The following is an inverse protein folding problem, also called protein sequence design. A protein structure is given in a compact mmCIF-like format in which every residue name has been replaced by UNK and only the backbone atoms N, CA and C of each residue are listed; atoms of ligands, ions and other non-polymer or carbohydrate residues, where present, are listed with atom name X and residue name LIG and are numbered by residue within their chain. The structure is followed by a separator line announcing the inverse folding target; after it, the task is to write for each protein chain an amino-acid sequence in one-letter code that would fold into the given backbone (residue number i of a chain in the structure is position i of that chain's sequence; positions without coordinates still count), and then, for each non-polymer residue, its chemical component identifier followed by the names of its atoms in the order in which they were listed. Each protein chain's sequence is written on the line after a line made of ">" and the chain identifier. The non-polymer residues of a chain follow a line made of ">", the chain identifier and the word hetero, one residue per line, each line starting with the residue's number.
data_IF_865591950734
#
_entry.id   IF_865591950734
#
_cell.length_a   1.000
_cell.length_b   1.000
_cell.length_c   1.000
_cell.angle_alpha   90.00
_cell.angle_beta   90.00
_cell.angle_gamma   90.00
#
_symmetry.space_group_name_H-M   'P 1'
#
loop_
_entity.id
_entity.type
_entity.pdbx_description
1 polymer ?
#
# COMPACT_ATOMS: atom_id res chain seq x y z
N UNK A 1 18.15 23.92 3.13
CA UNK A 1 16.63 23.41 3.86
C UNK A 1 16.16 23.21 2.50
N UNK A 2 15.84 22.08 1.94
CA UNK A 2 15.40 21.75 1.04
C UNK A 2 13.73 22.04 1.40
N UNK A 3 12.74 21.74 0.04
CA UNK A 3 11.44 22.11 0.23
C UNK A 3 10.74 20.64 0.66
N UNK A 4 11.38 19.32 0.35
CA UNK A 4 10.89 17.82 0.71
C UNK A 4 10.88 18.10 2.78
N UNK A 5 11.63 18.97 3.59
CA UNK A 5 11.83 19.04 4.37
C UNK A 5 10.70 19.81 4.91
N UNK A 6 9.64 20.79 4.82
CA UNK A 6 8.69 21.68 5.09
C UNK A 6 6.96 20.44 4.59
N UNK A 7 7.46 19.77 3.32
CA UNK A 7 6.40 18.74 3.44
C UNK A 7 6.30 17.42 4.26
N UNK A 8 7.49 17.17 4.90
CA UNK A 8 7.51 16.20 5.54
C UNK A 8 7.07 16.40 6.71
N UNK A 9 7.84 17.97 7.11
CA UNK A 9 7.06 18.69 8.79
C UNK A 9 5.76 18.96 8.45
N UNK A 10 5.03 19.08 7.35
CA UNK A 10 3.57 18.80 7.53
C UNK A 10 2.91 17.98 7.50
N UNK A 11 3.30 16.93 7.21
CA UNK A 11 2.75 15.46 7.34
C UNK A 11 3.04 14.54 8.75
N UNK A 12 4.00 15.19 9.41
CA UNK A 12 3.89 15.36 10.41
C UNK A 12 3.15 15.32 11.42
N UNK A 13 2.63 16.51 11.07
CA UNK A 13 1.53 17.42 12.54
C UNK A 13 -0.17 16.73 11.54
N UNK A 14 -0.06 15.57 11.66
CA UNK A 14 -1.77 14.94 10.60
C UNK A 14 -2.57 15.63 10.94
N UNK A 15 -3.11 16.08 12.22
CA UNK A 15 -3.66 16.42 13.37
C UNK A 15 -4.17 18.02 13.41
N UNK A 16 -3.42 18.54 12.60
CA UNK A 16 -3.78 20.21 12.15
C UNK A 16 -4.98 20.03 11.13
N UNK A 17 -5.75 21.68 11.64
CA UNK A 17 -7.09 21.81 10.79
C UNK A 17 -6.96 21.50 9.16
N UNK A 18 -5.48 22.15 8.62
CA UNK A 18 -5.57 21.97 7.08
C UNK A 18 -5.57 20.25 6.78
N UNK A 19 -4.39 19.37 7.65
CA UNK A 19 -4.42 18.44 6.97
C UNK A 19 -5.69 17.48 8.03
N UNK A 20 -6.39 17.59 8.25
CA UNK A 20 -7.99 16.88 8.87
C UNK A 20 -8.36 17.10 7.67
N UNK A 21 -8.49 18.13 7.13
CA UNK A 21 -9.69 18.86 6.08
C UNK A 21 -8.98 18.07 5.11
N UNK A 22 -7.78 18.22 4.42
CA UNK A 22 -7.53 17.50 2.99
C UNK A 22 -7.41 15.89 3.46
N UNK A 23 -7.63 15.41 4.44
CA UNK A 23 -7.75 13.60 4.79
C UNK A 23 -8.88 14.02 4.59
N UNK A 24 -9.67 14.37 5.09
CA UNK A 24 -11.29 14.45 4.90
C UNK A 24 -12.20 14.46 3.21
N UNK A 25 -11.36 15.16 2.87
CA UNK A 25 -11.17 15.05 1.03
C UNK A 25 -11.26 14.01 0.39
N UNK A 26 -9.60 13.72 0.77
CA UNK A 26 -9.39 12.91 -0.28
C UNK A 26 -9.86 11.69 0.52
N UNK A 27 -10.21 10.80 1.38
CA UNK A 27 -10.84 9.75 2.40
C UNK A 27 -12.61 9.95 1.45
N UNK A 28 -12.94 10.81 1.03
CA UNK A 28 -14.10 11.49 0.26
C UNK A 28 -13.96 10.61 -1.43
N UNK A 29 -12.88 11.00 -1.71
CA UNK A 29 -12.89 10.46 -2.97
C UNK A 29 -12.32 9.21 -3.56
N UNK A 30 -11.72 8.30 -2.18
CA UNK A 30 -10.79 7.52 -2.17
C UNK A 30 -11.70 6.66 -1.77
N UNK A 31 -13.42 6.80 -1.38
CA UNK A 31 -14.28 5.64 -0.70
C UNK A 31 -15.19 5.08 -2.64
N UNK A 32 -15.00 6.68 -3.56
CA UNK A 32 -16.12 6.57 -4.47
C UNK A 32 -15.06 5.18 -5.76
N UNK A 33 -13.85 5.15 -4.91
CA UNK A 33 -13.14 4.70 -6.22
C UNK A 33 -12.53 3.41 -5.88
N UNK A 34 -12.22 2.43 -6.85
CA UNK A 34 -12.34 0.87 -6.65
C UNK A 34 -11.19 0.79 -5.39
N UNK A 35 -11.09 -0.75 -5.50
CA UNK A 35 -10.50 -0.93 -4.35
C UNK A 35 -8.80 -0.96 -4.75
N UNK A 36 -8.59 -0.73 -6.01
CA UNK A 36 -7.11 -0.85 -6.71
C UNK A 36 -7.13 -0.17 -7.36
N UNK A 37 -6.71 1.20 -7.45
CA UNK A 37 -6.65 2.10 -8.34
C UNK A 37 -5.22 2.55 -8.59
N UNK A 38 -5.19 2.92 -10.16
CA UNK A 38 -3.90 3.35 -11.03
C UNK A 38 -3.70 5.06 -10.20
N UNK A 39 -2.90 5.67 -9.44
CA UNK A 39 -2.60 6.96 -9.23
C UNK A 39 -1.85 7.87 -10.38
N UNK A 40 -2.22 8.84 -10.97
CA UNK A 40 -1.86 9.67 -12.13
C UNK A 40 -0.02 9.92 -11.33
N UNK A 41 -0.02 10.48 -10.10
CA UNK A 41 1.23 11.28 -9.25
C UNK A 41 0.72 10.76 -7.82
N UNK A 42 1.94 10.42 -7.38
CA UNK A 42 2.02 10.28 -5.70
C UNK A 42 1.09 11.29 -4.91
N UNK A 43 0.59 10.80 -4.00
CA UNK A 43 -0.16 11.61 -3.27
C UNK A 43 0.42 12.67 -2.03
N UNK A 44 2.01 12.02 -2.01
CA UNK A 44 3.10 12.36 -1.25
C UNK A 44 4.60 12.11 -1.16
N UNK A 45 4.71 13.31 -2.50
CA UNK A 45 6.25 12.85 -3.44
C UNK A 45 7.09 12.74 -2.46
N UNK A 46 7.02 13.69 -1.10
CA UNK A 46 8.37 13.03 -0.37
C UNK A 46 8.42 12.20 0.24
N UNK A 47 7.24 11.36 0.94
CA UNK A 47 7.22 9.83 1.19
C UNK A 47 7.75 9.31 -0.35
N UNK A 48 6.97 9.31 -1.05
CA UNK A 48 7.69 8.28 -2.39
C UNK A 48 8.61 7.98 -2.32
N UNK A 49 9.64 9.31 -2.82
CA UNK A 49 11.03 9.42 -2.56
C UNK A 49 12.10 8.54 -2.03
N UNK A 50 11.81 8.93 -0.52
CA UNK A 50 11.97 7.94 0.43
C UNK A 50 11.81 6.44 0.72
N UNK A 51 10.93 5.85 -0.26
CA UNK A 51 10.85 4.28 -0.82
C UNK A 51 10.81 4.11 -2.10
N UNK A 52 11.55 4.60 -2.32
CA UNK A 52 12.81 4.59 -3.96
C UNK A 52 11.57 4.70 -5.20
N UNK A 53 10.78 5.70 -5.49
CA UNK A 53 9.82 6.46 -6.42
C UNK A 53 10.74 7.55 -7.10
N UNK A 54 11.21 6.95 -7.99
CA UNK A 54 11.50 8.19 -9.25
C UNK A 54 10.21 8.27 -10.30
N UNK A 55 9.99 10.02 -10.42
CA UNK A 55 9.19 10.90 -11.91
C UNK A 55 10.22 10.42 -12.96
N UNK A 56 10.38 9.31 -13.10
CA UNK A 56 10.10 8.04 -15.02
C UNK A 56 9.82 7.28 -15.31
N UNK A 57 9.31 7.37 -16.74
CA UNK A 57 8.47 6.05 -17.14
C UNK A 57 9.44 4.63 -16.68
N UNK A 58 8.10 3.98 -16.97
CA UNK A 58 7.73 2.48 -15.62
C UNK A 58 7.79 2.55 -14.17
N UNK A 59 7.99 3.85 -13.72
CA UNK A 59 7.60 3.75 -12.58
C UNK A 59 5.70 4.20 -12.10
N UNK A 60 4.91 2.97 -11.13
CA UNK A 60 3.57 3.49 -11.47
C UNK A 60 3.28 3.28 -9.68
N UNK A 61 2.00 3.60 -9.26
CA UNK A 61 1.57 4.42 -8.38
C UNK A 61 0.28 4.07 -7.88
N UNK A 62 -0.08 2.66 -7.34
CA UNK A 62 -1.30 1.99 -7.19
C UNK A 62 -1.64 2.55 -5.59
N UNK A 63 -2.49 3.12 -6.15
CA UNK A 63 -4.25 3.07 -4.72
C UNK A 63 -4.66 1.89 -4.09
N UNK A 64 -4.70 1.25 -2.74
CA UNK A 64 -5.20 0.44 -2.71
C UNK A 64 -5.84 0.35 -1.34
N UNK A 65 -7.49 0.13 -0.83
CA UNK A 65 -7.61 0.40 0.34
C UNK A 65 -8.17 -1.34 0.99
N UNK A 66 -7.70 -2.28 2.24
CA UNK A 66 -6.97 -2.65 2.96
C UNK A 66 -8.97 -2.25 4.00
N UNK A 67 -9.26 -3.40 4.30
CA UNK A 67 -10.83 -2.98 5.39
C UNK A 67 -9.89 -3.21 6.82
N UNK A 68 -10.46 -2.12 7.71
CA UNK A 68 -9.58 -2.14 8.99
C UNK A 68 -10.18 -3.50 9.91
N UNK A 69 -9.42 -3.16 11.15
CA UNK A 69 -9.99 -4.77 12.20
C UNK A 69 -9.27 -6.29 11.88
N UNK A 70 -9.60 -6.99 12.90
CA UNK A 70 -9.36 -8.40 12.91
C UNK A 70 -10.06 -9.06 12.33
N UNK A 71 -9.67 -10.49 11.49
CA UNK A 71 -10.21 -11.38 10.52
C UNK A 71 -11.26 -11.85 11.55
N UNK A 72 -12.33 -12.51 10.87
CA UNK A 72 -12.98 -13.44 11.30
C UNK A 72 -12.11 -14.96 11.03
N UNK A 73 -12.21 -16.16 11.98
CA UNK A 73 -11.59 -17.20 11.57
C UNK A 73 -12.59 -17.93 10.03
N UNK A 74 -12.29 -18.42 9.02
CA UNK A 74 -13.02 -18.77 7.93
C UNK A 74 -13.43 -20.33 8.56
N UNK A 75 -14.73 -20.12 8.65
CA UNK A 75 -15.66 -21.27 9.32
C UNK A 75 -17.01 -21.67 9.07
N UNK A 76 -17.38 -22.58 8.21
CA UNK A 76 -19.19 -22.79 8.36
C UNK A 76 -19.51 -22.54 9.78
N UNK A 77 -20.55 -22.06 9.54
CA UNK A 77 -21.72 -21.52 10.92
C UNK A 77 -21.14 -21.34 11.64
N UNK A 78 -19.76 -20.91 11.90
CA UNK A 78 -18.81 -20.66 13.36
C UNK A 78 -18.48 -21.91 14.07
N UNK A 79 -18.38 -23.02 13.53
CA UNK A 79 -17.97 -24.19 14.47
C UNK A 79 -16.87 -24.65 13.84
N UNK A 80 -16.05 -24.72 15.25
CA UNK A 80 -14.68 -25.70 14.77
C UNK A 80 -14.74 -26.68 15.80
N UNK A 81 -14.30 -27.90 14.98
CA UNK A 81 -14.54 -29.02 15.90
C UNK A 81 -12.93 -29.13 16.54
N UNK A 82 -12.97 -30.23 17.51
CA UNK A 82 -11.76 -30.46 18.03
C UNK A 82 -11.37 -29.62 19.75
N UNK A 83 -10.40 -29.32 19.77
CA UNK A 83 -9.88 -29.12 21.11
C UNK A 83 -10.47 -27.81 21.93
N UNK A 84 -10.51 -26.89 23.27
CA UNK A 84 -11.43 -26.11 23.58
C UNK A 84 -10.46 -25.00 22.69
N UNK A 85 -9.00 -25.08 22.89
CA UNK A 85 -7.90 -23.65 22.63
C UNK A 85 -7.83 -23.57 21.49
N UNK A 86 -8.50 -23.78 20.07
CA UNK A 86 -8.76 -23.78 18.66
C UNK A 86 -10.05 -22.87 18.93
N UNK A 87 -10.90 -22.99 18.81
CA UNK A 87 -12.42 -22.60 18.99
C UNK A 87 -12.59 -21.33 18.91
N UNK A 88 -11.31 -20.57 19.06
CA UNK A 88 -11.39 -18.69 18.92
C UNK A 88 -11.95 -18.65 17.47
N UNK A 89 -12.91 -17.82 17.31
CA UNK A 89 -13.33 -17.18 15.55
C UNK A 89 -13.09 -15.64 15.86
N UNK A 90 -13.50 -15.11 16.77
CA UNK A 90 -13.65 -13.55 16.53
C UNK A 90 -12.28 -12.55 16.31
N UNK A 91 -11.74 -12.95 17.32
CA UNK A 91 -10.76 -12.26 18.29
C UNK A 91 -9.40 -12.49 17.15
N UNK A 92 -9.50 -13.18 15.79
CA UNK A 92 -8.35 -13.55 14.96
C UNK A 92 -7.26 -12.48 14.48
N UNK A 93 -5.94 -12.00 14.73
CA UNK A 93 -5.16 -11.38 14.21
C UNK A 93 -4.47 -12.05 13.40
N UNK A 94 -4.56 -11.42 11.97
CA UNK A 94 -3.79 -11.61 10.71
C UNK A 94 -2.18 -11.40 11.52
N UNK A 95 -1.41 -12.48 10.72
CA UNK A 95 -0.11 -11.98 11.14
C UNK A 95 0.39 -11.41 10.25
N UNK A 96 0.12 -10.96 8.97
CA UNK A 96 0.46 -10.02 8.23
C UNK A 96 -0.15 -8.56 8.61
N UNK A 97 0.80 -7.73 8.46
CA UNK A 97 0.20 -6.21 8.66
C UNK A 97 -0.45 -5.63 7.51
N UNK A 98 -1.45 -5.19 7.45
CA UNK A 98 -2.91 -4.38 6.39
C UNK A 98 -1.92 -3.85 5.60
N UNK A 99 -0.50 -3.07 5.39
CA UNK A 99 0.28 -2.54 4.61
C UNK A 99 1.04 -4.05 3.58
N UNK A 100 1.35 -4.93 4.20
CA UNK A 100 1.56 -6.39 3.27
C UNK A 100 0.66 -6.93 2.78
N UNK A 101 -1.11 -6.99 3.13
CA UNK A 101 -1.93 -7.30 2.77
C UNK A 101 -2.21 -6.55 1.26
N UNK A 102 -2.06 -5.22 1.60
CA UNK A 102 -2.29 -3.88 0.64
C UNK A 102 -0.97 -4.23 -1.21
N UNK A 103 0.62 -4.42 -0.50
CA UNK A 103 0.98 -4.95 -1.39
C UNK A 103 0.79 -6.36 -2.36
N UNK A 104 0.35 -7.80 -1.68
CA UNK A 104 0.06 -8.66 -2.23
C UNK A 104 -1.30 -8.57 -3.39
N UNK A 105 -2.01 -7.41 -2.57
CA UNK A 105 -3.38 -7.01 -3.20
C UNK A 105 -3.22 -6.61 -5.20
N UNK A 106 -2.23 -5.87 -4.82
CA UNK A 106 -1.94 -4.88 -6.33
C UNK A 106 -0.59 -5.89 -7.32
N UNK A 107 0.24 -6.97 -6.15
CA UNK A 107 1.14 -7.65 -6.78
C UNK A 107 0.30 -8.86 -7.53
N UNK A 108 -0.72 -9.06 -7.21
CA UNK A 108 -1.61 -10.12 -7.63
C UNK A 108 -2.18 -9.50 -8.93
N UNK A 109 -2.89 -8.58 -8.60
CA UNK A 109 -3.72 -7.88 -9.75
C UNK A 109 -2.67 -7.58 -11.50
N UNK A 110 -1.43 -7.04 -10.73
CA UNK A 110 -0.30 -6.45 -11.63
C UNK A 110 0.72 -7.23 -11.83
N UNK A 111 0.27 -8.22 -11.74
CA UNK A 111 1.60 -9.32 -11.91
C UNK A 111 2.85 -9.29 -12.78
N UNK A 112 2.40 -8.57 -13.79
CA UNK A 112 3.74 -8.22 -14.77
C UNK A 112 4.34 -6.94 -14.25
N UNK A 113 4.09 -6.25 -13.29
CA UNK A 113 4.97 -5.61 -12.33
C UNK A 113 5.61 -6.18 -11.34
N UNK A 114 6.67 -5.44 -11.12
CA UNK A 114 7.64 -5.65 -9.54
C UNK A 114 6.90 -4.46 -8.50
N UNK A 115 6.32 -4.83 -7.33
CA UNK A 115 6.12 -4.10 -6.09
C UNK A 115 7.60 -3.69 -5.26
N UNK A 116 7.97 -2.21 -5.64
CA UNK A 116 9.28 -2.13 -4.86
C UNK A 116 8.91 -1.78 -3.30
N UNK A 117 7.79 -0.90 -2.70
CA UNK A 117 7.53 -0.59 -1.61
C UNK A 117 6.27 0.07 -1.72
N UNK A 118 5.60 0.52 -0.41
CA UNK A 118 4.29 1.06 -0.16
C UNK A 118 4.85 2.38 1.15
N UNK A 119 3.31 2.59 1.26
CA UNK A 119 3.07 4.04 1.99
C UNK A 119 1.32 4.18 2.69
N UNK A 120 1.50 4.64 4.11
CA UNK A 120 0.13 4.80 4.30
C UNK A 120 0.10 6.17 3.83
N UNK A 121 -1.08 6.43 3.24
CA UNK A 121 -1.75 7.58 2.94
C UNK A 121 -2.65 8.40 3.30
N UNK A 122 -3.77 7.97 3.65
CA UNK A 122 -4.85 8.22 4.74
C UNK A 122 -5.76 6.53 5.29
N UNK A 123 -6.81 7.00 6.39
CA UNK A 123 -7.44 6.45 6.87
C UNK A 123 -9.06 6.69 7.14
N UNK A 124 -9.89 6.20 7.33
CA UNK A 124 -11.45 6.26 8.00
C UNK A 124 -11.91 5.16 9.01
N UNK A 125 -12.85 4.93 8.80
CA UNK A 125 -13.30 4.11 10.55
C UNK A 125 -13.30 2.68 9.55
N UNK A 126 -13.61 2.91 8.46
CA UNK A 126 -13.79 1.10 7.47
C UNK A 126 -12.26 0.53 7.24
N UNK A 127 -11.75 1.77 6.23
CA UNK A 127 -10.67 1.40 5.58
C UNK A 127 -9.12 1.81 5.87
N UNK A 128 -7.90 1.45 5.68
CA UNK A 128 -6.39 2.38 5.30
C UNK A 128 -6.16 1.97 3.94
N UNK A 129 -5.69 3.06 3.84
CA UNK A 129 -5.22 3.42 2.09
C UNK A 129 -3.64 3.50 1.98
N UNK A 130 -3.05 2.80 1.73
CA UNK A 130 -1.85 2.40 0.84
C UNK A 130 -1.93 2.66 -0.31
N UNK A 131 -0.24 3.66 -0.44
CA UNK A 131 0.03 4.10 -1.72
C UNK A 131 1.32 2.83 -1.75
N UNK A 132 1.23 2.18 -3.02
CA UNK A 132 2.01 1.15 -3.08
C UNK A 132 2.88 1.45 -4.60
N UNK A 133 3.94 2.03 -4.46
CA UNK A 133 5.24 1.90 -6.04
C UNK A 133 5.73 0.42 -6.52
N UNK A 134 4.91 0.68 -7.69
CA UNK A 134 5.44 -0.43 -8.36
C UNK A 134 6.48 -0.63 -9.77
N UNK A 135 7.14 -0.75 -10.10
CA UNK A 135 7.79 -0.68 -11.64
C UNK A 135 7.91 -1.54 -12.57
N UNK A 136 8.16 -1.27 -13.77
CA UNK A 136 7.62 -1.76 -14.79
C UNK A 136 9.19 -2.59 -15.25
N UNK A 137 9.76 -3.90 -14.96
CA UNK A 137 10.99 -4.41 -15.58
C UNK A 137 11.30 -4.25 -16.65
N UNK A 138 10.27 -4.62 -17.74
CA UNK A 138 10.43 -4.73 -19.08
C UNK A 138 10.48 -3.54 -19.65
N UNK A 139 10.22 -2.07 -18.99
CA UNK A 139 10.61 -0.57 -19.79
C UNK A 139 11.69 -0.35 -19.69
N UNK A 140 12.19 -0.11 -20.81
CA UNK A 140 13.93 0.49 -21.04
C UNK A 140 14.29 1.36 -20.36
N UNK A 141 13.92 2.47 -19.85
CA UNK A 141 14.53 3.53 -18.78
C UNK A 141 14.38 2.61 -17.35
N UNK A 142 13.79 1.76 -17.02
CA UNK A 142 13.99 0.89 -15.78
C UNK A 142 15.39 -0.15 -16.19
N UNK A 143 14.97 -0.88 -16.98
CA UNK A 143 16.43 -2.23 -17.54
C UNK A 143 17.76 -1.23 -17.45
N UNK A 144 17.66 0.22 -18.54
CA UNK A 144 18.83 0.95 -18.45
C UNK A 144 19.24 1.60 -17.46
N UNK A 145 18.49 1.56 -15.85
CA UNK A 145 19.06 2.53 -14.62
C UNK A 145 20.21 1.23 -14.18
N UNK A 146 21.23 1.85 -13.56
CA UNK A 146 21.87 0.55 -12.61
C UNK A 146 21.64 0.95 -11.16
N UNK A 147 20.47 1.45 -10.61
CA UNK A 147 20.14 1.37 -9.09
C UNK A 147 18.90 0.87 -9.42
N UNK A 148 18.30 0.46 -10.34
CA UNK A 148 16.67 -0.09 -10.20
C UNK A 148 16.80 -1.54 -10.76
N UNK A 149 17.49 -2.02 -11.95
CA UNK A 149 17.68 -2.63 -12.87
C UNK A 149 17.60 -4.28 -12.29
N UNK A 150 18.29 -4.23 -11.23
CA UNK A 150 17.98 -5.57 -10.29
C UNK A 150 16.41 -5.99 -9.79
N UNK A 151 15.66 -5.02 -9.79
CA UNK A 151 14.12 -5.64 -10.36
C UNK A 151 13.92 -6.45 -11.49
N UNK A 152 14.85 -6.22 -12.07
CA UNK A 152 14.90 -7.49 -13.85
C UNK A 152 15.11 -8.33 -13.66
N UNK A 153 16.20 -8.83 -12.80
CA UNK A 153 17.03 -10.34 -12.76
C UNK A 153 15.87 -10.99 -12.07
N UNK A 154 15.66 -11.78 -12.85
CA UNK A 154 14.78 -13.08 -12.15
C UNK A 154 15.53 -13.59 -10.86
N UNK A 155 15.29 -13.25 -10.11
CA UNK A 155 15.35 -13.74 -8.52
C UNK A 155 14.21 -14.67 -8.25
N UNK A 156 14.23 -15.96 -8.57
CA UNK A 156 13.55 -17.25 -7.84
C UNK A 156 13.04 -16.80 -6.55
N UNK A 157 11.62 -17.03 -6.51
CA UNK A 157 10.65 -16.26 -5.43
C UNK A 157 11.50 -16.92 -4.50
N UNK A 158 11.56 -16.39 -3.50
CA UNK A 158 11.28 -16.51 -1.90
C UNK A 158 9.99 -17.31 -1.52
N UNK A 159 10.15 -18.98 -1.70
CA UNK A 159 9.44 -19.70 -0.91
C UNK A 159 8.77 -19.47 0.54
#
# INVERSE_FOLDING_TARGET
>A
MGAYKYLEEMWRKKQSDVMRFLARLRTWEYRQLPAVHRCSRPTRPDKARKVGYKAKQGYLVYRVRVKRGDRKKRVAKGIVYGKPCGQGINKWKAVRNLRNIAEERVGRKCGGLRVLNSYWVAQDAVHKWFEVVMVDPFHKCIRDDPRINWTGSQSSQIT
#
